data_IF_534017619953
#
_entry.id   IF_534017619953
#
_cell.length_a   1.000
_cell.length_b   1.000
_cell.length_c   1.000
_cell.angle_alpha   90.00
_cell.angle_beta   90.00
_cell.angle_gamma   90.00
#
_symmetry.space_group_name_H-M   'P 1'
#
loop_
_entity.id
_entity.type
_entity.pdbx_description
1 polymer ?
#
# COMPACT_ATOMS: atom_id res chain seq x y z
N UNK A 1 24.95 20.32 -20.45
CA UNK A 1 24.49 20.74 -21.75
C UNK A 1 23.11 20.08 -22.19
N UNK A 2 22.06 20.08 -22.44
CA UNK A 2 20.94 19.29 -23.00
C UNK A 2 21.24 18.74 -24.38
N UNK A 3 21.85 17.12 -24.56
CA UNK A 3 21.45 16.48 -25.74
C UNK A 3 20.56 16.17 -26.33
N UNK A 4 20.73 15.72 -27.89
CA UNK A 4 19.27 15.71 -28.52
C UNK A 4 18.90 14.24 -28.38
N UNK A 5 19.40 13.54 -27.49
CA UNK A 5 18.55 12.53 -27.22
C UNK A 5 18.25 12.44 -25.63
N UNK A 6 18.57 13.30 -24.82
CA UNK A 6 18.40 13.38 -23.18
C UNK A 6 16.73 14.72 -24.07
N UNK A 7 16.73 15.22 -24.93
CA UNK A 7 15.52 16.10 -25.46
C UNK A 7 14.33 14.84 -25.67
N UNK A 8 15.32 14.35 -26.78
CA UNK A 8 14.09 13.55 -27.21
C UNK A 8 13.28 12.49 -26.17
N UNK A 9 14.20 12.23 -25.19
CA UNK A 9 13.62 11.17 -23.90
C UNK A 9 12.81 11.82 -22.86
N UNK A 10 12.98 13.21 -23.15
CA UNK A 10 12.18 13.97 -22.12
C UNK A 10 10.71 14.19 -22.58
N UNK A 11 10.88 14.67 -23.83
CA UNK A 11 9.94 14.83 -24.63
C UNK A 11 8.46 13.61 -24.69
N UNK A 12 9.06 12.53 -24.89
CA UNK A 12 8.82 11.09 -25.00
C UNK A 12 8.08 11.15 -23.05
N UNK A 13 8.40 10.90 -22.61
CA UNK A 13 8.29 11.15 -21.22
C UNK A 13 7.01 12.42 -20.93
N UNK A 14 7.10 13.21 -21.24
CA UNK A 14 5.96 14.34 -21.27
C UNK A 14 4.66 13.61 -22.07
N UNK A 15 5.03 13.01 -23.37
CA UNK A 15 3.75 12.13 -23.93
C UNK A 15 3.32 11.60 -23.05
N UNK A 16 3.82 10.87 -22.36
CA UNK A 16 2.88 9.69 -20.97
C UNK A 16 3.65 8.65 -21.24
N UNK A 17 4.89 8.65 -22.33
CA UNK A 17 5.52 7.51 -22.52
C UNK A 17 6.07 6.98 -21.03
N UNK A 18 6.22 4.88 -21.21
CA UNK A 18 7.08 4.40 -20.14
C UNK A 18 8.22 4.99 -20.36
N UNK A 19 9.27 5.06 -19.42
CA UNK A 19 10.91 5.13 -19.51
C UNK A 19 11.86 4.63 -20.07
N UNK A 20 11.26 3.03 -20.37
CA UNK A 20 11.65 2.10 -21.35
C UNK A 20 11.41 2.54 -23.18
N UNK A 21 10.29 2.62 -23.02
CA UNK A 21 9.57 3.21 -24.50
C UNK A 21 10.27 4.30 -24.64
N UNK A 22 9.89 5.39 -23.67
CA UNK A 22 11.40 6.80 -23.92
C UNK A 22 12.61 6.93 -24.29
N UNK A 23 13.44 5.84 -23.78
CA UNK A 23 14.49 5.36 -24.42
C UNK A 23 14.67 5.15 -25.47
N UNK A 24 13.70 3.86 -26.20
CA UNK A 24 13.60 3.21 -27.12
C UNK A 24 13.57 4.56 -28.50
N UNK A 25 12.48 5.38 -28.04
CA UNK A 25 11.90 6.81 -28.67
C UNK A 25 12.90 7.73 -29.08
N UNK A 26 14.08 7.38 -27.99
CA UNK A 26 14.96 8.60 -27.94
C UNK A 26 16.07 8.24 -29.24
N UNK A 27 16.06 6.54 -29.43
CA UNK A 27 17.33 6.05 -30.25
C UNK A 27 17.91 4.71 -29.28
N UNK A 28 17.78 4.46 -27.89
CA UNK A 28 18.83 3.88 -27.46
C UNK A 28 18.20 2.49 -27.93
N UNK A 29 19.72 1.34 -27.60
CA UNK A 29 18.95 0.34 -28.02
C UNK A 29 18.02 -0.27 -26.99
N UNK A 30 17.35 -1.15 -27.25
CA UNK A 30 16.03 -1.86 -27.04
C UNK A 30 16.47 -2.61 -25.65
N UNK A 31 17.46 -3.59 -25.77
CA UNK A 31 18.27 -4.27 -25.14
C UNK A 31 18.58 -3.55 -23.48
N UNK A 32 19.23 -2.55 -24.08
CA UNK A 32 19.84 -1.50 -22.72
C UNK A 32 18.71 -0.41 -22.53
N UNK A 33 17.87 0.35 -22.84
CA UNK A 33 16.53 0.74 -22.99
C UNK A 33 16.35 0.90 -21.42
N UNK A 34 15.62 -0.31 -20.90
CA UNK A 34 15.41 0.02 -19.55
C UNK A 34 16.68 0.56 -18.31
N UNK A 35 17.92 0.04 -18.32
CA UNK A 35 18.68 0.86 -17.70
C UNK A 35 19.18 2.13 -18.08
N UNK A 36 18.92 2.38 -19.23
CA UNK A 36 19.29 3.78 -19.48
C UNK A 36 18.44 4.78 -19.43
N UNK A 37 16.97 4.23 -19.42
CA UNK A 37 15.62 4.75 -18.91
C UNK A 37 15.38 5.11 -17.78
N UNK A 38 16.03 4.00 -16.89
CA UNK A 38 16.30 4.40 -15.10
C UNK A 38 17.26 5.43 -15.40
N UNK A 39 18.58 5.46 -15.22
CA UNK A 39 19.45 6.50 -15.53
C UNK A 39 19.23 8.24 -16.44
N UNK A 40 18.62 8.35 -17.15
CA UNK A 40 18.10 9.56 -18.14
C UNK A 40 17.06 10.42 -16.76
N UNK A 41 16.32 9.11 -16.37
CA UNK A 41 14.31 9.76 -15.97
C UNK A 41 15.10 10.85 -14.02
N UNK A 42 16.84 10.28 -14.07
CA UNK A 42 17.64 10.97 -12.98
C UNK A 42 18.52 12.06 -13.45
N UNK A 43 18.53 11.93 -14.27
CA UNK A 43 19.56 13.35 -14.92
C UNK A 43 19.08 14.55 -14.79
N UNK A 44 19.81 15.36 -14.27
CA UNK A 44 19.67 16.91 -13.55
C UNK A 44 19.11 17.69 -15.10
N UNK A 45 19.88 17.52 -16.02
CA UNK A 45 19.36 18.11 -17.22
C UNK A 45 18.50 17.82 -17.97
N UNK A 46 17.79 16.59 -17.79
CA UNK A 46 16.62 15.83 -18.25
C UNK A 46 15.20 16.68 -16.96
N UNK A 47 15.50 16.62 -15.99
CA UNK A 47 14.59 17.02 -14.97
C UNK A 47 14.27 18.58 -15.21
N UNK A 48 15.50 19.29 -15.48
CA UNK A 48 15.80 20.80 -15.29
C UNK A 48 14.94 21.01 -17.16
N UNK A 49 14.86 20.00 -18.25
CA UNK A 49 14.06 20.12 -18.94
C UNK A 49 12.46 20.14 -18.66
N UNK A 50 12.74 19.31 -18.37
CA UNK A 50 11.18 18.71 -17.94
C UNK A 50 9.88 20.09 -17.32
N UNK A 51 11.22 20.12 -16.34
CA UNK A 51 10.40 21.42 -15.26
C UNK A 51 10.45 22.88 -16.12
N UNK A 52 11.34 23.31 -16.78
CA UNK A 52 11.03 24.26 -17.82
C UNK A 52 9.53 24.22 -18.38
N UNK A 53 9.73 23.10 -19.37
CA UNK A 53 8.78 22.25 -20.39
C UNK A 53 7.26 22.87 -19.71
N UNK A 54 7.46 22.41 -18.47
CA UNK A 54 5.78 22.03 -17.42
C UNK A 54 5.70 23.64 -16.99
N UNK A 55 6.49 24.56 -16.83
CA UNK A 55 6.46 26.08 -16.29
C UNK A 55 6.08 26.68 -17.75
N UNK A 56 6.60 26.18 -18.95
CA UNK A 56 5.96 26.96 -20.23
C UNK A 56 4.48 26.80 -20.63
N UNK A 57 3.83 25.51 -20.29
CA UNK A 57 2.51 25.89 -20.58
C UNK A 57 1.51 26.90 -19.67
N UNK A 58 1.73 27.59 -20.00
CA UNK A 58 1.12 28.86 -19.77
C UNK A 58 -0.37 28.90 -19.90
N UNK A 59 -1.03 29.19 -19.61
CA UNK A 59 -2.77 29.09 -18.85
C UNK A 59 -3.20 29.83 -20.47
N UNK A 60 -3.98 28.93 -21.38
CA UNK A 60 -4.83 29.84 -22.19
C UNK A 60 -5.99 30.02 -21.79
N UNK A 61 -6.80 31.19 -21.34
CA UNK A 61 -8.13 31.26 -21.80
C UNK A 61 -9.12 31.14 -22.41
N UNK A 62 -10.67 30.31 -21.88
CA UNK A 62 -11.04 29.98 -22.63
C UNK A 62 -11.98 30.64 -24.13
N UNK A 63 -11.52 30.03 -25.62
CA UNK A 63 -12.62 29.70 -26.34
C UNK A 63 -13.27 30.55 -27.15
N UNK A 64 -13.40 30.52 -28.79
CA UNK A 64 -14.49 30.27 -29.08
C UNK A 64 -14.64 29.24 -29.86
N UNK A 65 -16.02 28.64 -29.94
CA UNK A 65 -16.40 27.45 -30.33
C UNK A 65 -16.86 28.11 -32.32
N UNK A 66 -16.19 26.83 -33.45
CA UNK A 66 -17.09 25.73 -34.14
C UNK A 66 -16.05 25.71 -35.14
N UNK A 67 -16.05 24.05 -35.99
CA UNK A 67 -17.20 23.38 -36.56
C UNK A 67 -16.58 21.71 -36.36
N UNK A 68 -17.74 20.89 -35.67
CA UNK A 68 -17.72 19.70 -35.64
C UNK A 68 -17.50 19.12 -37.33
N UNK A 69 -16.87 17.43 -37.29
CA UNK A 69 -16.57 16.64 -37.76
C UNK A 69 -16.23 15.23 -37.02
N UNK A 70 -16.63 14.48 -36.61
CA UNK A 70 -16.60 13.00 -35.82
C UNK A 70 -14.96 12.71 -36.42
N UNK A 71 -14.85 11.55 -35.91
CA UNK A 71 -15.17 10.43 -35.07
C UNK A 71 -13.24 9.88 -34.72
N UNK A 72 -13.51 9.69 -32.78
CA UNK A 72 -13.70 8.74 -31.98
C UNK A 72 -12.25 7.96 -31.97
N UNK A 73 -10.88 7.72 -30.52
CA UNK A 73 -11.73 7.82 -29.37
C UNK A 73 -10.74 7.40 -28.09
N UNK A 74 -10.48 8.60 -27.66
CA UNK A 74 -9.67 9.39 -26.12
C UNK A 74 -10.59 8.44 -25.34
N UNK A 75 -10.55 7.96 -24.16
CA UNK A 75 -11.19 8.32 -22.72
C UNK A 75 -10.13 8.67 -21.60
N UNK A 76 -10.68 9.35 -21.14
CA UNK A 76 -10.15 10.18 -20.30
C UNK A 76 -11.44 10.92 -19.18
N UNK A 77 -10.78 11.33 -18.16
CA UNK A 77 -10.25 11.84 -17.39
C UNK A 77 -10.20 11.40 -15.93
N UNK A 78 -9.80 12.15 -15.29
CA UNK A 78 -9.26 13.43 -14.71
C UNK A 78 -8.57 13.57 -13.18
N UNK A 79 -7.23 14.24 -12.82
CA UNK A 79 -7.28 15.23 -12.77
C UNK A 79 -7.39 15.93 -11.28
N UNK A 80 -6.36 16.10 -10.30
CA UNK A 80 -6.10 17.55 -9.39
C UNK A 80 -4.69 17.45 -8.94
N UNK A 81 -4.19 18.33 -9.50
CA UNK A 81 -4.38 19.90 -8.33
C UNK A 81 -4.17 19.53 -7.00
N UNK A 82 -3.34 20.18 -6.54
CA UNK A 82 -2.10 20.58 -6.47
C UNK A 82 -2.01 21.39 -4.82
N UNK A 83 -0.79 20.99 -4.29
CA UNK A 83 0.14 22.03 -3.08
C UNK A 83 1.41 21.82 -2.68
N UNK A 84 1.89 23.10 -2.68
CA UNK A 84 2.96 23.06 -1.79
C UNK A 84 4.11 22.60 -1.31
N UNK A 85 4.82 22.28 -1.20
CA UNK A 85 6.46 22.14 -0.42
C UNK A 85 7.42 22.88 -0.20
N UNK A 86 7.18 24.19 0.69
CA UNK A 86 8.30 24.63 1.54
C UNK A 86 9.53 23.66 1.75
N UNK A 87 10.51 23.79 1.20
CA UNK A 87 11.67 23.32 2.19
C UNK A 87 12.01 23.41 3.44
N UNK A 88 12.70 22.67 4.32
CA UNK A 88 13.51 23.84 5.21
C UNK A 88 14.89 22.79 5.64
N UNK A 89 16.00 23.24 5.56
CA UNK A 89 17.08 23.39 5.56
C UNK A 89 17.31 22.95 7.28
N UNK A 90 18.49 22.15 6.90
CA UNK A 90 19.15 21.39 8.59
C UNK A 90 20.08 22.18 9.11
N UNK A 91 19.15 22.24 10.76
CA UNK A 91 19.64 23.16 11.81
C UNK A 91 18.95 22.58 13.04
N UNK A 92 19.42 21.66 13.68
CA UNK A 92 18.98 21.06 15.07
C UNK A 92 19.02 22.30 16.04
N UNK A 93 18.48 21.58 17.82
CA UNK A 93 17.69 20.91 18.12
C UNK A 93 16.20 21.37 19.26
N UNK A 94 15.00 21.24 18.78
CA UNK A 94 14.04 21.04 20.30
C UNK A 94 13.13 20.60 19.72
N UNK A 95 12.92 19.43 21.09
CA UNK A 95 12.18 18.54 22.02
C UNK A 95 10.44 18.34 20.93
N UNK A 96 9.51 17.41 20.62
CA UNK A 96 8.39 16.94 19.35
C UNK A 96 7.23 17.79 20.76
N UNK A 97 6.27 18.44 20.38
CA UNK A 97 5.05 18.34 20.58
C UNK A 97 4.11 17.37 20.15
N UNK A 98 4.10 16.60 21.10
CA UNK A 98 2.67 15.74 21.19
C UNK A 98 1.40 15.52 20.02
N UNK A 99 1.89 13.95 19.72
CA UNK A 99 0.57 12.93 18.95
C UNK A 99 -0.37 13.90 18.96
N UNK A 100 -0.92 14.26 17.71
CA UNK A 100 -2.26 15.11 17.75
C UNK A 100 -3.14 13.34 17.73
N UNK A 101 -2.99 12.74 18.61
CA UNK A 101 -3.77 11.52 17.73
C UNK A 101 -5.33 11.35 17.14
N UNK A 102 -5.32 11.13 15.95
CA UNK A 102 -6.59 10.82 15.18
C UNK A 102 -7.62 10.02 15.97
N UNK A 103 -8.79 10.19 16.38
CA UNK A 103 -9.75 9.49 16.63
C UNK A 103 -9.83 8.18 16.18
N UNK A 104 -9.21 7.24 16.11
CA UNK A 104 -9.77 5.73 16.03
C UNK A 104 -8.56 4.85 15.27
N UNK A 105 -7.24 5.17 15.26
CA UNK A 105 -6.68 4.51 14.75
C UNK A 105 -5.97 3.95 15.98
N UNK A 106 -6.08 2.49 15.98
CA UNK A 106 -5.70 1.64 17.06
C UNK A 106 -3.89 1.42 17.20
N UNK A 107 -3.44 1.77 18.05
CA UNK A 107 -2.08 1.22 17.69
C UNK A 107 -1.89 0.58 18.55
N UNK A 108 -0.60 -0.61 17.91
CA UNK A 108 -0.25 -1.69 18.39
C UNK A 108 0.59 -1.15 20.08
N UNK A 109 1.36 -2.46 20.84
CA UNK A 109 2.00 -1.83 21.85
C UNK A 109 3.06 -1.19 21.92
N UNK A 110 4.02 -1.27 20.60
CA UNK A 110 4.44 0.00 20.54
C UNK A 110 4.44 1.10 20.17
N UNK A 111 3.50 1.52 19.84
CA UNK A 111 3.05 2.75 19.36
C UNK A 111 2.85 2.91 17.68
N UNK A 112 2.78 2.10 16.98
CA UNK A 112 2.40 1.78 15.44
C UNK A 112 1.35 1.52 15.24
N UNK A 113 0.30 2.02 14.10
CA UNK A 113 -0.79 1.22 13.75
C UNK A 113 -0.27 -0.35 13.25
N UNK A 114 -1.69 -1.02 13.94
CA UNK A 114 -2.26 -2.00 13.23
C UNK A 114 -2.39 -2.54 11.53
N UNK A 115 -1.37 -3.02 10.73
CA UNK A 115 -1.06 -2.91 10.18
C UNK A 115 -2.56 -3.13 9.27
N UNK A 116 -2.94 -4.69 10.10
CA UNK A 116 -4.24 -5.30 9.39
C UNK A 116 -5.51 -4.29 9.84
N UNK A 117 -5.87 -3.39 10.78
CA UNK A 117 -7.01 -2.93 11.14
C UNK A 117 -6.58 -1.23 10.57
N UNK A 118 -5.47 -0.99 10.16
CA UNK A 118 -5.33 0.35 9.26
C UNK A 118 -6.04 -0.36 7.79
N UNK A 119 -5.51 -0.98 7.24
CA UNK A 119 -5.56 -1.86 5.95
C UNK A 119 -7.39 -2.35 5.97
N UNK A 120 -8.09 -2.72 7.02
CA UNK A 120 -9.64 -2.99 6.73
C UNK A 120 -10.42 -1.59 7.02
N UNK A 121 -9.50 -0.51 7.64
CA UNK A 121 -10.19 0.73 8.06
C UNK A 121 -10.24 1.69 6.00
N UNK A 122 -8.94 1.28 5.63
CA UNK A 122 -8.48 1.82 3.91
C UNK A 122 -9.57 1.30 3.04
N UNK A 123 -10.12 0.15 3.52
CA UNK A 123 -11.21 -0.70 2.67
C UNK A 123 -12.72 -0.18 2.74
N UNK A 124 -12.52 -0.09 3.83
CA UNK A 124 -14.32 0.52 4.38
C UNK A 124 -14.21 2.01 3.57
N UNK A 125 -13.63 2.98 4.02
CA UNK A 125 -13.32 4.42 4.03
C UNK A 125 -13.27 4.34 2.29
N UNK A 126 -12.78 3.82 1.60
CA UNK A 126 -12.42 4.25 0.24
C UNK A 126 -13.20 2.66 -0.78
N UNK A 127 -14.22 2.60 0.12
CA UNK A 127 -14.70 1.44 -0.79
C UNK A 127 -15.67 2.76 -2.47
N UNK A 128 -16.53 3.61 -2.22
CA UNK A 128 -16.78 4.26 -3.06
C UNK A 128 -15.93 5.62 -3.44
N UNK A 129 -14.93 5.75 -3.11
CA UNK A 129 -14.33 6.96 -3.51
C UNK A 129 -12.76 6.55 -4.52
N UNK A 130 -12.26 5.44 -3.99
CA UNK A 130 -11.03 4.93 -4.77
C UNK A 130 -11.36 3.33 -4.22
N UNK A 131 -12.02 2.65 -5.52
CA UNK A 131 -12.55 1.59 -5.35
C UNK A 131 -11.13 0.69 -5.78
N UNK A 132 -10.27 1.11 -6.18
CA UNK A 132 -8.62 0.85 -6.38
C UNK A 132 -7.68 0.20 -5.57
N UNK A 133 -7.87 1.30 -4.65
CA UNK A 133 -7.03 1.66 -3.13
C UNK A 133 -7.75 0.67 -2.44
N UNK A 134 -9.11 0.72 -2.56
CA UNK A 134 -9.72 -0.23 -1.51
C UNK A 134 -9.56 -1.95 -1.96
N UNK A 135 -9.61 -2.07 -3.15
CA UNK A 135 -8.85 -3.61 -3.49
C UNK A 135 -7.53 -3.75 -3.32
N UNK A 136 -6.86 -2.94 -3.58
CA UNK A 136 -5.03 -2.93 -2.96
C UNK A 136 -5.01 -3.57 -1.50
N UNK A 137 -5.67 -2.67 -0.93
CA UNK A 137 -5.83 -2.78 0.75
C UNK A 137 -7.17 -4.33 1.08
N UNK A 138 -7.93 -4.56 0.33
CA UNK A 138 -8.43 -5.80 0.81
C UNK A 138 -7.38 -7.37 0.09
N UNK A 139 -6.64 -7.25 -0.68
CA UNK A 139 -5.94 -7.83 -1.84
C UNK A 139 -4.72 -8.08 -0.64
N UNK A 140 -4.27 -7.18 0.27
CA UNK A 140 -2.84 -7.21 1.15
C UNK A 140 -3.63 -7.87 2.67
N UNK A 141 -5.05 -7.46 3.19
CA UNK A 141 -5.59 -7.92 3.99
C UNK A 141 -6.18 -9.31 4.09
N UNK A 142 -6.47 -9.80 2.98
CA UNK A 142 -6.64 -11.49 2.33
C UNK A 142 -5.35 -12.17 2.84
N UNK A 143 -3.73 -11.31 2.60
CA UNK A 143 -2.62 -12.42 2.88
C UNK A 143 -2.54 -12.78 4.55
N UNK A 144 -3.06 -11.67 5.56
CA UNK A 144 -2.82 -12.17 6.94
C UNK A 144 -4.40 -12.59 7.35
N UNK A 145 -5.13 -12.78 6.72
CA UNK A 145 -6.43 -13.79 7.04
C UNK A 145 -6.74 -15.26 6.54
N UNK A 146 -5.97 -15.08 5.89
CA UNK A 146 -6.02 -16.86 5.01
C UNK A 146 -5.29 -16.95 4.67
N UNK A 147 -4.51 -17.97 6.00
CA UNK A 147 -3.74 -19.05 5.82
C UNK A 147 -4.08 -20.03 4.58
N UNK A 148 -2.82 -20.05 3.97
CA UNK A 148 -2.81 -21.24 2.98
C UNK A 148 -3.09 -22.68 3.72
N UNK A 149 -3.82 -23.17 2.94
CA UNK A 149 -4.89 -24.14 3.51
C UNK A 149 -3.98 -25.61 3.20
N UNK A 150 -2.43 -25.24 2.84
CA UNK A 150 -1.29 -26.02 2.83
C UNK A 150 -0.10 -25.44 3.71
N UNK A 151 0.40 -24.83 4.56
CA UNK A 151 1.21 -24.57 5.38
C UNK A 151 1.21 -24.97 6.72
N UNK A 152 -0.05 -25.10 7.02
CA UNK A 152 -0.47 -26.24 8.29
C UNK A 152 0.18 -27.34 7.79
N UNK A 153 1.42 -27.97 7.51
CA UNK A 153 1.99 -29.21 7.52
C UNK A 153 1.67 -29.86 8.53
N UNK A 154 1.72 -31.21 8.77
CA UNK A 154 1.18 -32.32 9.28
C UNK A 154 1.34 -31.80 10.64
N UNK A 155 2.49 -31.06 11.39
CA UNK A 155 2.82 -30.79 12.43
C UNK A 155 1.32 -30.14 13.65
N UNK A 156 0.61 -29.25 12.94
CA UNK A 156 -0.58 -28.51 13.03
C UNK A 156 -1.76 -29.55 14.01
N UNK A 157 -1.64 -30.13 12.42
CA UNK A 157 -2.70 -31.57 12.67
C UNK A 157 -2.84 -32.70 13.80
N UNK A 158 -1.35 -32.78 14.08
CA UNK A 158 -1.19 -33.79 15.39
C UNK A 158 -1.46 -32.73 16.01
N UNK A 159 -1.02 -31.69 16.54
CA UNK A 159 -1.33 -31.06 17.95
C UNK A 159 -2.55 -30.90 18.57
N UNK A 160 -3.37 -30.50 17.38
CA UNK A 160 -4.96 -30.28 17.45
C UNK A 160 -5.08 -31.33 18.36
N UNK A 161 -5.06 -32.81 17.05
CA UNK A 161 -5.48 -34.28 17.67
C UNK A 161 -5.19 -34.79 18.88
N UNK A 162 -3.80 -34.32 19.38
CA UNK A 162 -3.15 -34.25 20.55
C UNK A 162 -4.00 -33.44 21.63
N UNK A 163 -4.01 -32.36 21.78
CA UNK A 163 -4.75 -31.35 22.80
C UNK A 163 -6.59 -32.20 22.83
N UNK A 164 -7.14 -32.43 21.81
CA UNK A 164 -8.68 -33.26 22.03
C UNK A 164 -8.43 -34.41 22.35
N UNK A 165 -7.64 -35.07 22.51
CA UNK A 165 -7.21 -36.70 22.84
C UNK A 165 -6.78 -36.77 24.01
N UNK A 166 -5.72 -35.47 25.17
CA UNK A 166 -5.51 -35.33 26.44
C UNK A 166 -6.64 -34.82 27.18
N UNK A 167 -8.02 -34.04 26.88
CA UNK A 167 -9.01 -34.42 27.71
C UNK A 167 -10.08 -35.52 27.71
N UNK A 168 -9.96 -36.78 27.06
CA UNK A 168 -9.91 -37.86 27.41
C UNK A 168 -9.27 -38.49 28.37
N UNK A 169 -8.26 -38.49 28.72
CA UNK A 169 -7.57 -39.02 29.81
C UNK A 169 -7.29 -37.82 30.77
N UNK A 170 -8.34 -37.05 31.22
CA UNK A 170 -7.94 -36.28 32.35
C UNK A 170 -8.60 -37.10 33.43
N UNK A 171 -7.58 -37.63 34.32
CA UNK A 171 -7.86 -38.20 35.39
C UNK A 171 -8.96 -37.95 36.27
N UNK A 172 -9.98 -38.82 36.55
CA UNK A 172 -10.98 -38.34 37.21
C UNK A 172 -10.88 -38.03 38.54
N UNK A 173 -11.82 -37.14 39.17
CA UNK A 173 -11.37 -36.69 40.18
C UNK A 173 -11.37 -37.51 41.67
N UNK A 174 -10.49 -37.43 42.39
CA UNK A 174 -10.42 -38.73 43.02
C UNK A 174 -11.71 -38.73 44.26
N UNK A 175 -11.65 -39.92 44.67
CA UNK A 175 -13.25 -40.43 45.18
C UNK A 175 -13.33 -40.11 46.51
N UNK A 176 -14.33 -38.83 46.71
CA UNK A 176 -14.69 -38.20 48.25
C UNK A 176 -15.02 -39.54 49.13
N UNK A 177 -13.96 -39.62 49.78
CA UNK A 177 -14.48 -40.81 51.22
C UNK A 177 -15.73 -39.98 52.24
N UNK A 178 -16.56 -40.12 51.68
CA UNK A 178 -18.26 -39.74 52.98
C UNK A 178 -18.18 -40.98 53.96
N UNK A 179 -17.24 -40.30 55.34
CA UNK A 179 -17.54 -40.92 56.54
C UNK A 179 -19.02 -40.93 56.65
N UNK A 180 -19.93 -41.08 56.61
CA UNK A 180 -21.33 -41.64 57.37
C UNK A 180 -20.71 -41.94 58.58
N UNK A 181 -20.86 -41.08 59.46
CA UNK A 181 -20.94 -41.87 61.06
C UNK A 181 -22.31 -41.52 62.13
N UNK A 182 -23.04 -42.07 61.34
CA UNK A 182 -24.57 -42.29 61.48
C UNK A 182 -24.56 -43.24 63.11
N UNK A 183 -24.13 -43.14 64.28
CA UNK A 183 -23.83 -43.88 65.30
C UNK A 183 -25.34 -43.93 66.12
N UNK A 184 -26.21 -43.96 65.33
CA UNK A 184 -27.45 -44.59 65.95
C UNK A 184 -27.08 -46.32 66.81
N UNK A 185 -27.70 -45.95 68.08
CA UNK A 185 -27.07 -46.97 68.67
C UNK A 185 -27.52 -48.57 68.41
N UNK A 186 -26.82 -49.36 69.21
CA UNK A 186 -27.57 -50.85 69.60
C UNK A 186 -26.80 -51.42 71.16
N UNK A 187 -27.49 -51.32 71.92
CA UNK A 187 -26.77 -52.03 73.30
C UNK A 187 -26.79 -51.61 74.40
#
# INVERSE_FOLDING_TARGET
MLTTQKRKFALALMSGKNKTASAIAAGYSAKTARVKGSQLAKDPEVLAFIARKQCETVEVDEVPVYRQKKSEQEDKPRRREAAAIPQPDETNPEMPPSAVMSPGIEYMEDGLPDPVKAMGRILVENLCIDPKLALDAAWRLAQFTHHKKGDTGKKSAKGDAAKKAANRFAVPPPPRLVVNNDNEGNG
#
